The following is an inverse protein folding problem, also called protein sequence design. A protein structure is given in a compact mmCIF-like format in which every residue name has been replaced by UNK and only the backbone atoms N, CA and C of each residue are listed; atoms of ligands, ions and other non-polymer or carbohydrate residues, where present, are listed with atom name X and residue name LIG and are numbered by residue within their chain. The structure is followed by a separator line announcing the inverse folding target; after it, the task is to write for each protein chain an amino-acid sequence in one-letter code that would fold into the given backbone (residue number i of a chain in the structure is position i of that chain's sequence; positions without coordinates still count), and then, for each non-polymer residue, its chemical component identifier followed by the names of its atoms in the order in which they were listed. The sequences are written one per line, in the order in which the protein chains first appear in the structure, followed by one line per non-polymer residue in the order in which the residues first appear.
data_IF_972118261132
#
_entry.id   IF_972118261132
#
_cell.length_a   1.000
_cell.length_b   1.000
_cell.length_c   1.000
_cell.angle_alpha   90.00
_cell.angle_beta   90.00
_cell.angle_gamma   90.00
#
_symmetry.space_group_name_H-M   'P 1'
#
loop_
_entity.id
_entity.type
_entity.pdbx_description
1 polymer ?
#
# COMPACT_ATOMS: atom_id res chain seq x y z
N UNK A 1 4.94 35.88 71.53
CA UNK A 1 5.52 34.91 71.00
C UNK A 1 4.77 34.18 69.68
N UNK A 2 3.50 34.74 69.18
CA UNK A 2 2.47 33.40 68.28
C UNK A 2 2.21 34.30 67.29
N UNK A 3 2.76 35.49 66.83
CA UNK A 3 2.26 35.41 65.23
C UNK A 3 2.96 35.50 63.82
N UNK A 4 3.91 34.53 64.50
CA UNK A 4 5.20 34.15 63.32
C UNK A 4 4.70 32.85 62.95
N UNK A 5 4.21 32.29 63.30
CA UNK A 5 3.80 30.60 62.33
C UNK A 5 2.70 30.56 62.18
N UNK A 6 1.66 31.55 61.66
CA UNK A 6 0.32 31.67 60.89
C UNK A 6 1.05 32.12 59.52
N UNK A 7 2.25 32.87 59.08
CA UNK A 7 2.29 33.28 57.87
C UNK A 7 3.34 32.10 56.81
N UNK A 8 4.06 31.12 57.46
CA UNK A 8 4.73 29.94 56.27
C UNK A 8 3.86 29.27 55.85
N UNK A 9 2.32 28.75 56.88
CA UNK A 9 1.44 27.91 55.70
C UNK A 9 0.69 28.84 54.88
N UNK A 10 0.60 29.82 54.72
CA UNK A 10 -0.51 30.16 53.54
C UNK A 10 0.63 30.37 52.31
N UNK A 11 1.88 30.55 52.17
CA UNK A 11 2.62 30.67 51.60
C UNK A 11 2.81 28.80 50.96
N UNK A 12 2.91 28.19 51.36
CA UNK A 12 3.15 26.79 50.95
C UNK A 12 1.81 26.17 50.22
N UNK A 13 0.64 26.47 50.89
CA UNK A 13 -0.73 26.15 50.48
C UNK A 13 -0.71 27.04 49.01
N UNK A 14 -0.78 27.99 48.42
CA UNK A 14 -0.34 28.68 47.37
C UNK A 14 0.70 28.30 46.68
N UNK A 15 1.86 27.70 46.76
CA UNK A 15 2.85 26.90 46.07
C UNK A 15 2.17 26.12 45.41
N UNK A 16 1.13 25.03 46.49
CA UNK A 16 0.86 23.85 46.31
C UNK A 16 -0.44 23.60 45.10
N UNK A 17 -1.37 24.73 45.42
CA UNK A 17 -2.21 25.23 44.42
C UNK A 17 -1.94 25.57 42.87
N UNK A 18 -0.25 26.56 43.03
CA UNK A 18 -0.15 26.84 41.48
C UNK A 18 0.29 25.42 40.91
N UNK A 19 0.76 24.51 41.65
CA UNK A 19 1.73 23.10 40.73
C UNK A 19 0.52 22.79 40.46
N UNK A 20 -0.90 22.48 40.64
CA UNK A 20 -1.95 21.43 40.51
C UNK A 20 -2.75 21.87 39.79
N UNK A 21 -2.58 23.47 39.23
CA UNK A 21 -3.24 24.48 38.22
C UNK A 21 -2.64 23.93 37.12
N UNK A 22 -1.10 24.17 37.29
CA UNK A 22 -0.48 23.66 35.98
C UNK A 22 -0.16 22.55 35.16
N UNK A 23 -0.35 21.25 36.53
CA UNK A 23 -0.05 19.80 36.33
C UNK A 23 -1.32 19.71 35.61
N UNK A 24 -2.54 20.18 36.07
CA UNK A 24 -3.82 19.74 35.20
C UNK A 24 -3.94 20.48 33.99
N UNK A 25 -3.23 21.98 33.65
CA UNK A 25 -3.61 22.37 32.21
C UNK A 25 -2.37 21.85 31.40
N UNK A 26 -1.48 21.10 31.71
CA UNK A 26 -0.42 20.54 30.92
C UNK A 26 -1.21 19.19 30.54
N UNK A 27 -1.79 18.34 31.20
CA UNK A 27 -2.27 17.21 31.18
C UNK A 27 -3.73 17.46 29.82
N UNK A 28 -4.62 18.53 30.44
CA UNK A 28 -4.89 18.49 29.59
C UNK A 28 -4.75 19.34 28.14
N UNK A 29 -3.85 20.04 28.06
CA UNK A 29 -2.85 20.21 26.26
C UNK A 29 -2.27 18.94 26.27
N UNK A 30 -2.25 17.99 26.89
CA UNK A 30 -1.35 16.80 26.37
C UNK A 30 -2.32 15.98 25.80
N UNK A 31 -3.55 15.55 26.23
CA UNK A 31 -4.74 14.85 26.06
C UNK A 31 -5.57 15.28 24.69
N UNK A 32 -5.49 16.87 24.68
CA UNK A 32 -5.90 17.96 23.34
C UNK A 32 -4.53 17.47 22.16
N UNK A 33 -3.70 17.25 22.69
CA UNK A 33 -2.96 17.14 21.45
C UNK A 33 -2.95 15.92 20.76
N UNK A 34 -2.81 14.81 21.68
CA UNK A 34 -3.03 13.03 21.29
C UNK A 34 -4.27 13.07 20.66
N UNK A 35 -5.44 13.81 20.87
CA UNK A 35 -6.59 13.65 20.15
C UNK A 35 -6.36 14.27 18.53
N UNK A 36 -5.88 15.42 18.61
CA UNK A 36 -5.78 16.26 17.11
C UNK A 36 -4.65 15.19 16.36
N UNK A 37 -3.50 14.17 17.22
CA UNK A 37 -2.93 13.70 16.39
C UNK A 37 -3.15 12.49 16.13
N UNK A 38 -4.05 11.66 16.79
CA UNK A 38 -4.88 10.46 16.62
C UNK A 38 -5.74 10.76 15.13
N UNK A 39 -6.43 11.99 15.28
CA UNK A 39 -7.29 12.27 13.75
C UNK A 39 -6.55 12.84 13.19
N UNK A 40 -5.50 13.35 13.01
CA UNK A 40 -4.56 13.16 11.80
C UNK A 40 -4.12 12.05 10.98
N UNK A 41 -3.49 11.73 12.02
CA UNK A 41 -3.27 9.76 11.52
C UNK A 41 -4.35 9.53 10.57
N UNK A 42 -5.49 9.22 11.41
CA UNK A 42 -6.62 8.57 10.75
C UNK A 42 -7.30 9.21 9.64
N UNK A 43 -7.02 10.80 9.46
CA UNK A 43 -7.07 11.44 8.41
C UNK A 43 -6.18 10.68 7.25
N UNK A 44 -5.07 11.14 7.66
CA UNK A 44 -4.02 11.19 5.96
C UNK A 44 -4.37 9.30 5.96
N UNK A 45 -3.89 8.67 6.41
CA UNK A 45 -3.95 7.13 6.36
C UNK A 45 -5.36 7.13 5.36
N UNK A 46 -7.03 7.61 5.70
CA UNK A 46 -7.89 7.37 4.78
C UNK A 46 -7.70 8.10 3.87
N UNK A 47 -7.11 9.35 3.31
CA UNK A 47 -6.72 10.11 2.43
C UNK A 47 -5.50 9.25 1.31
N UNK A 48 -4.51 8.72 2.06
CA UNK A 48 -4.06 7.70 1.14
C UNK A 48 -4.60 6.21 1.15
N UNK A 49 -5.59 5.59 1.92
CA UNK A 49 -6.13 4.49 1.44
C UNK A 49 -7.16 4.40 0.24
N UNK A 50 -7.90 5.91 0.19
CA UNK A 50 -9.31 6.30 -0.67
C UNK A 50 -8.70 6.46 -1.69
N UNK A 51 -7.11 6.65 -2.07
CA UNK A 51 -6.45 6.66 -3.56
C UNK A 51 -6.44 5.11 -4.59
N UNK A 52 -7.49 5.21 -5.47
CA UNK A 52 -7.38 3.73 -6.01
C UNK A 52 -6.02 4.04 -6.96
N UNK A 53 -5.35 4.58 -7.33
CA UNK A 53 -4.38 4.83 -8.37
C UNK A 53 -3.19 3.39 -7.99
N UNK A 54 -3.08 2.14 -8.80
CA UNK A 54 -1.75 1.62 -8.67
C UNK A 54 -0.48 2.26 -8.58
N UNK A 55 -0.23 3.44 -8.46
CA UNK A 55 1.05 4.16 -8.60
C UNK A 55 0.91 4.83 -6.97
N UNK A 56 -0.16 4.92 -6.43
CA UNK A 56 -0.24 5.59 -5.01
C UNK A 56 -0.50 7.32 -4.97
N UNK A 57 -0.11 7.82 -3.69
CA UNK A 57 -0.51 9.21 -3.93
C UNK A 57 0.68 10.14 -3.32
N UNK A 58 0.65 11.23 -3.99
CA UNK A 58 2.27 11.69 -3.81
C UNK A 58 2.07 13.28 -2.40
N UNK A 59 3.01 13.46 -2.20
CA UNK A 59 2.90 14.28 -0.71
C UNK A 59 1.98 15.46 -0.63
N UNK A 60 1.89 15.94 -2.15
CA UNK A 60 1.58 17.44 -2.68
C UNK A 60 -0.01 17.04 -2.59
N UNK A 61 -0.38 16.26 -2.96
CA UNK A 61 -1.67 15.71 -3.27
C UNK A 61 -2.31 15.09 -1.83
N UNK A 62 -1.45 14.50 -0.76
CA UNK A 62 -1.92 13.81 0.19
C UNK A 62 -2.08 15.46 1.13
N UNK A 63 -1.22 16.73 1.01
CA UNK A 63 -1.14 18.01 1.37
C UNK A 63 -2.75 18.88 0.74
N UNK A 64 -2.67 18.50 0.13
CA UNK A 64 -4.18 19.21 -0.50
C UNK A 64 -5.59 19.01 0.15
N UNK A 65 -5.93 17.33 -0.07
CA UNK A 65 -7.07 16.79 0.67
C UNK A 65 -6.59 16.99 1.93
N UNK A 66 -5.40 16.77 2.82
CA UNK A 66 -5.53 17.15 4.04
C UNK A 66 -5.97 18.46 4.40
N UNK A 67 -5.67 19.70 4.12
CA UNK A 67 -5.96 21.19 4.11
C UNK A 67 -7.66 20.99 3.93
N UNK A 68 -7.87 20.60 2.58
CA UNK A 68 -9.91 20.21 2.82
C UNK A 68 -10.37 19.60 3.50
N UNK A 69 -10.01 18.53 4.54
CA UNK A 69 -10.37 17.90 5.40
C UNK A 69 -10.44 18.80 6.88
N UNK A 70 -9.22 19.21 7.44
CA UNK A 70 -9.19 20.41 8.17
C UNK A 70 -10.28 21.36 7.99
N UNK A 71 -10.86 22.12 6.66
CA UNK A 71 -11.55 22.86 6.70
C UNK A 71 -12.68 22.45 7.30
N UNK A 72 -13.35 21.04 6.76
CA UNK A 72 -14.38 20.36 6.91
C UNK A 72 -14.72 20.29 8.50
N UNK A 73 -13.47 19.82 8.93
CA UNK A 73 -13.66 19.18 10.51
C UNK A 73 -13.40 20.87 11.50
N UNK A 74 -14.17 21.75 11.16
CA UNK A 74 -14.05 22.89 12.11
C UNK A 74 -14.01 22.49 13.69
N UNK A 75 -15.12 21.38 14.22
CA UNK A 75 -14.91 21.07 15.90
C UNK A 75 -14.05 20.74 16.75
N UNK A 76 -12.90 20.70 15.83
CA UNK A 76 -11.04 20.75 16.31
C UNK A 76 -11.11 21.84 16.48
N UNK A 77 -10.50 23.31 16.77
CA UNK A 77 -10.00 24.41 16.93
C UNK A 77 -8.43 23.79 16.71
N UNK A 78 -7.84 22.99 15.35
CA UNK A 78 -6.45 22.61 15.16
C UNK A 78 -5.70 23.76 15.17
N UNK A 79 -4.60 23.86 15.94
CA UNK A 79 -3.67 25.08 15.97
C UNK A 79 -2.82 24.94 14.75
N UNK A 80 -2.80 25.90 14.04
CA UNK A 80 -2.06 26.51 12.93
C UNK A 80 -0.66 25.62 12.55
N UNK A 81 -0.07 25.35 14.03
CA UNK A 81 1.31 24.81 13.98
C UNK A 81 1.22 23.16 13.37
N UNK A 82 0.27 22.73 13.71
CA UNK A 82 -0.64 21.29 13.57
C UNK A 82 -1.21 21.06 11.87
N UNK A 83 -1.22 22.10 11.34
CA UNK A 83 -1.80 22.26 9.63
C UNK A 83 -0.25 22.17 8.86
N UNK A 84 0.69 22.86 9.86
CA UNK A 84 1.90 22.81 8.81
C UNK A 84 2.33 21.65 8.31
N UNK A 85 3.20 21.56 7.13
CA UNK A 85 3.81 21.06 6.58
C UNK A 85 4.67 20.27 7.15
N UNK A 86 5.23 20.38 8.01
CA UNK A 86 5.90 19.75 9.26
C UNK A 86 5.49 18.53 9.72
N UNK A 87 4.13 19.12 10.46
CA UNK A 87 3.65 18.18 11.03
C UNK A 87 2.51 17.02 10.62
N UNK A 88 2.31 17.61 8.83
CA UNK A 88 1.90 16.44 7.84
C UNK A 88 2.77 15.34 7.66
N UNK A 89 4.30 15.98 7.57
CA UNK A 89 5.52 14.84 7.04
C UNK A 89 5.58 14.22 8.61
N UNK A 90 5.59 14.62 9.74
CA UNK A 90 5.70 13.43 10.98
C UNK A 90 4.49 12.79 10.74
N UNK A 91 3.38 12.45 11.00
CA UNK A 91 2.18 12.02 10.52
C UNK A 91 2.76 11.07 9.42
N UNK A 92 3.34 11.55 8.36
CA UNK A 92 3.57 10.84 7.32
C UNK A 92 4.66 9.38 7.58
N UNK A 93 5.88 10.23 8.25
CA UNK A 93 6.86 9.01 9.26
C UNK A 93 6.68 8.51 10.02
N UNK A 94 5.62 8.54 10.97
CA UNK A 94 5.41 7.43 12.03
C UNK A 94 4.02 6.67 11.25
N UNK A 95 3.12 6.83 10.11
CA UNK A 95 2.55 5.72 9.43
C UNK A 95 3.62 5.00 8.72
N UNK A 96 4.70 5.40 8.59
CA UNK A 96 5.62 4.78 7.24
C UNK A 96 6.51 3.56 8.66
N UNK A 97 7.09 4.21 9.55
CA UNK A 97 7.34 3.40 11.30
C UNK A 97 6.54 2.29 11.89
N UNK A 98 4.93 2.61 11.67
CA UNK A 98 4.26 1.47 12.03
C UNK A 98 3.34 0.69 11.14
N UNK A 99 4.22 0.81 9.71
CA UNK A 99 3.92 0.02 8.49
C UNK A 99 2.69 -0.34 8.17
N UNK A 100 2.13 1.10 8.05
CA UNK A 100 0.84 0.76 7.58
C UNK A 100 1.10 1.49 6.11
N UNK A 101 1.50 2.17 5.69
CA UNK A 101 1.69 2.83 4.22
C UNK A 101 3.72 2.71 4.51
N UNK A 102 3.54 2.82 2.91
CA UNK A 102 4.48 2.16 2.35
C UNK A 102 5.51 3.54 1.16
N UNK A 103 6.63 3.93 1.21
CA UNK A 103 6.67 4.89 0.23
C UNK A 103 7.52 4.52 -0.95
N UNK A 104 7.63 4.44 -1.84
CA UNK A 104 7.95 4.13 -3.16
C UNK A 104 9.47 5.19 -3.66
N UNK A 105 10.09 4.44 -4.68
CA UNK A 105 11.41 5.40 -5.02
C UNK A 105 10.91 6.68 -5.47
N UNK A 106 9.62 7.14 -5.98
CA UNK A 106 9.64 8.22 -6.42
C UNK A 106 8.67 9.42 -5.27
N UNK A 107 8.49 8.43 -4.03
CA UNK A 107 7.70 9.35 -2.99
C UNK A 107 6.85 9.29 -3.21
N UNK A 108 6.11 7.85 -3.22
CA UNK A 108 4.80 7.90 -3.81
C UNK A 108 3.94 7.23 -2.62
N UNK A 109 3.07 7.53 -1.80
CA UNK A 109 2.88 6.88 -0.67
C UNK A 109 1.36 5.81 -1.00
N UNK A 110 1.19 4.80 -0.44
CA UNK A 110 0.33 3.46 -0.60
C UNK A 110 0.33 2.87 0.50
N UNK A 111 -1.57 1.96 1.05
CA UNK A 111 -1.13 1.26 2.00
C UNK A 111 -0.41 -0.14 1.71
N UNK A 112 0.18 -0.56 2.60
CA UNK A 112 0.86 -1.66 2.99
C UNK A 112 0.37 -3.13 2.28
N UNK A 113 -1.10 -2.97 2.87
CA UNK A 113 -1.94 -4.24 2.42
C UNK A 113 -2.31 -4.80 0.70
N UNK A 114 -2.20 -3.15 0.14
CA UNK A 114 -1.95 -3.25 -1.43
C UNK A 114 -0.92 -3.56 -1.58
N UNK A 115 0.18 -3.08 -1.00
CA UNK A 115 1.43 -3.90 -2.18
C UNK A 115 1.80 -5.02 -1.67
N UNK A 116 1.82 -5.90 -0.84
CA UNK A 116 0.96 -7.49 -0.25
C UNK A 116 0.17 -7.74 -1.15
N UNK A 117 -1.10 -7.19 -1.43
CA UNK A 117 -1.89 -8.17 -2.73
C UNK A 117 -1.49 -8.05 -3.95
N UNK A 118 -0.37 -6.55 -4.48
CA UNK A 118 -0.18 -6.49 -5.98
C UNK A 118 1.08 -7.88 -5.96
N UNK A 119 2.13 -7.66 -4.97
CA UNK A 119 2.85 -8.42 -5.07
C UNK A 119 2.58 -10.07 -5.18
N UNK A 120 1.64 -10.43 -4.24
CA UNK A 120 1.32 -11.80 -4.35
C UNK A 120 0.17 -11.96 -5.55
N UNK A 121 -0.14 -10.86 -6.30
CA UNK A 121 -0.89 -11.30 -7.82
C UNK A 121 0.34 -11.36 -8.79
N UNK A 122 0.76 -10.74 -8.69
CA UNK A 122 2.07 -10.55 -9.55
C UNK A 122 2.86 -11.94 -9.40
N UNK A 123 3.12 -12.26 -8.34
CA UNK A 123 3.44 -13.65 -8.03
C UNK A 123 2.95 -14.70 -8.57
N UNK A 124 1.77 -14.75 -8.64
CA UNK A 124 0.86 -16.01 -8.78
C UNK A 124 0.55 -15.57 -10.32
N UNK A 125 0.86 -14.61 -10.91
CA UNK A 125 0.54 -14.18 -12.27
C UNK A 125 1.79 -15.26 -13.14
N UNK A 126 2.87 -14.87 -12.22
CA UNK A 126 4.45 -15.43 -13.06
C UNK A 126 4.82 -16.66 -12.56
N UNK A 127 3.73 -17.54 -11.59
CA UNK A 127 3.86 -19.00 -11.26
C UNK A 127 2.53 -19.89 -12.16
N UNK A 128 2.03 -18.57 -12.45
CA UNK A 128 0.50 -19.45 -13.61
C UNK A 128 1.57 -18.91 -15.23
N UNK A 129 1.60 -18.38 -15.47
CA UNK A 129 2.32 -18.01 -16.58
C UNK A 129 3.58 -19.46 -17.01
N UNK A 130 4.63 -19.81 -15.80
CA UNK A 130 5.26 -20.66 -15.85
C UNK A 130 4.72 -21.92 -16.38
N UNK A 131 3.98 -22.22 -15.09
CA UNK A 131 3.18 -23.50 -15.43
C UNK A 131 2.41 -23.76 -16.50
N UNK A 132 2.09 -22.75 -17.24
CA UNK A 132 1.51 -22.97 -18.28
C UNK A 132 1.97 -22.63 -20.02
N UNK A 133 3.51 -22.37 -19.58
CA UNK A 133 4.64 -22.17 -20.77
C UNK A 133 4.73 -23.88 -20.73
N UNK A 134 5.11 -24.59 -19.39
CA UNK A 134 5.33 -25.96 -19.44
C UNK A 134 4.35 -26.81 -19.53
N UNK A 135 3.15 -26.51 -19.40
CA UNK A 135 2.07 -27.37 -20.30
C UNK A 135 2.13 -27.65 -21.66
N UNK A 136 2.15 -26.41 -21.90
CA UNK A 136 2.45 -26.32 -23.86
C UNK A 136 2.72 -26.69 -24.07
N UNK A 137 4.23 -26.41 -23.81
CA UNK A 137 5.63 -27.33 -23.99
C UNK A 137 5.58 -29.30 -24.34
N UNK A 138 4.76 -29.50 -23.00
CA UNK A 138 4.42 -30.80 -22.87
C UNK A 138 3.73 -31.10 -23.99
N UNK A 139 2.35 -30.34 -24.30
CA UNK A 139 0.68 -30.72 -25.26
C UNK A 139 1.61 -30.50 -26.44
N UNK A 140 2.54 -29.35 -27.05
CA UNK A 140 2.99 -29.41 -27.84
C UNK A 140 3.99 -30.57 -28.38
N UNK A 141 5.11 -30.68 -27.39
CA UNK A 141 5.77 -32.30 -27.79
C UNK A 141 5.36 -33.10 -27.97
N UNK A 142 4.39 -33.61 -27.20
CA UNK A 142 3.77 -34.81 -27.31
C UNK A 142 3.14 -35.12 -29.06
N UNK A 143 2.60 -33.69 -29.31
CA UNK A 143 1.51 -34.12 -30.62
C UNK A 143 2.39 -34.27 -31.84
N UNK A 144 3.21 -33.77 -31.63
CA UNK A 144 4.23 -33.66 -32.80
C UNK A 144 3.72 -32.97 -34.02
N UNK A 145 3.30 -31.61 -33.99
CA UNK A 145 2.80 -30.73 -34.91
C UNK A 145 1.27 -31.05 -35.12
N UNK A 146 0.97 -31.11 -34.23
CA UNK A 146 -0.64 -31.33 -34.40
C UNK A 146 -1.63 -31.18 -33.91
N UNK A 147 -1.33 -29.99 -33.42
CA UNK A 147 -2.60 -29.08 -32.57
C UNK A 147 -2.59 -27.40 -33.27
N UNK A 148 -3.40 -26.92 -33.44
CA UNK A 148 -3.39 -25.78 -33.51
C UNK A 148 -3.36 -24.51 -32.20
N UNK A 149 -3.21 -23.57 -32.14
CA UNK A 149 -3.49 -22.71 -31.02
C UNK A 149 -5.10 -23.10 -30.42
N UNK A 150 -6.18 -23.17 -31.35
CA UNK A 150 -7.68 -23.64 -30.41
C UNK A 150 -7.97 -24.60 -29.79
N UNK A 151 -6.92 -25.49 -30.23
CA UNK A 151 -7.03 -26.86 -29.64
C UNK A 151 -6.33 -27.05 -28.56
N UNK A 152 -5.13 -26.27 -28.62
CA UNK A 152 -4.20 -26.22 -27.16
C UNK A 152 -5.03 -25.78 -26.24
N UNK A 153 -5.76 -24.65 -26.42
CA UNK A 153 -6.69 -24.37 -25.33
C UNK A 153 -7.54 -25.67 -24.26
N UNK A 154 -7.82 -26.08 -25.28
CA UNK A 154 -8.98 -27.45 -24.83
C UNK A 154 -7.97 -28.52 -24.35
N UNK A 155 -6.83 -28.74 -24.55
CA UNK A 155 -5.85 -29.52 -24.16
C UNK A 155 -5.11 -29.76 -22.52
N UNK A 156 -5.05 -28.18 -22.53
CA UNK A 156 -4.05 -27.24 -21.15
C UNK A 156 -5.51 -27.03 -20.11
N UNK A 157 -6.61 -27.08 -20.88
CA UNK A 157 -7.48 -26.33 -19.91
C UNK A 157 -8.04 -26.91 -18.17
N UNK A 158 -7.99 -28.60 -18.47
CA UNK A 158 -8.19 -29.22 -17.40
C UNK A 158 -6.79 -29.31 -16.44
N UNK A 159 -5.53 -28.82 -16.73
CA UNK A 159 -4.61 -28.58 -16.06
C UNK A 159 -4.19 -26.85 -15.59
N UNK A 160 -4.66 -26.09 -16.22
CA UNK A 160 -4.08 -24.73 -15.90
C UNK A 160 -5.45 -24.08 -16.62
N UNK A 161 -6.00 -23.46 -15.68
CA UNK A 161 -7.08 -22.75 -16.16
C UNK A 161 -6.42 -21.21 -16.93
N UNK A 162 -5.97 -21.06 -18.22
CA UNK A 162 -5.76 -20.10 -18.67
C UNK A 162 -6.88 -19.01 -19.32
N UNK A 163 -6.80 -17.69 -19.48
CA UNK A 163 -7.95 -17.32 -20.13
C UNK A 163 -7.15 -16.74 -21.73
N UNK A 164 -8.12 -16.80 -22.57
CA UNK A 164 -7.71 -16.54 -24.01
C UNK A 164 -6.53 -15.69 -24.61
N UNK A 165 -6.51 -14.52 -23.59
CA UNK A 165 -5.61 -13.47 -23.84
C UNK A 165 -4.19 -14.21 -23.22
N UNK A 166 -4.26 -14.44 -21.88
CA UNK A 166 -2.85 -15.08 -21.08
C UNK A 166 -2.45 -16.25 -22.01
N UNK A 167 -3.27 -17.10 -22.70
CA UNK A 167 -2.82 -18.02 -23.60
C UNK A 167 -1.86 -17.73 -25.07
N UNK A 168 -2.84 -16.15 -25.32
CA UNK A 168 -1.78 -15.80 -26.77
C UNK A 168 -0.06 -15.27 -25.98
N UNK A 169 -0.48 -13.96 -25.06
CA UNK A 169 0.76 -13.99 -24.48
C UNK A 169 1.56 -14.82 -24.53
N UNK A 170 1.38 -16.01 -23.75
CA UNK A 170 2.35 -16.99 -23.37
C UNK A 170 3.12 -17.56 -24.68
N UNK A 171 2.00 -18.31 -25.76
CA UNK A 171 2.06 -18.68 -26.96
C UNK A 171 3.25 -17.70 -27.82
N UNK A 172 3.04 -16.67 -28.12
CA UNK A 172 3.95 -15.52 -28.77
C UNK A 172 5.16 -15.17 -27.88
N UNK A 173 5.05 -15.44 -26.42
CA UNK A 173 6.84 -15.64 -25.65
C UNK A 173 7.32 -16.72 -25.97
N UNK A 174 7.06 -18.20 -25.96
CA UNK A 174 7.10 -19.06 -26.93
C UNK A 174 7.92 -19.07 -28.15
N UNK A 175 6.80 -18.47 -29.23
CA UNK A 175 7.61 -18.36 -30.38
C UNK A 175 8.40 -17.28 -30.27
N UNK A 176 8.98 -16.62 -29.60
CA UNK A 176 9.60 -15.28 -30.10
C UNK A 176 11.23 -16.27 -28.81
N UNK A 177 10.97 -16.77 -27.95
CA UNK A 177 11.97 -17.69 -27.60
C UNK A 177 12.40 -18.71 -28.09
N UNK A 178 11.74 -19.49 -29.41
CA UNK A 178 12.38 -20.10 -30.38
C UNK A 178 11.98 -21.48 -29.88
N UNK A 179 11.07 -21.52 -28.85
CA UNK A 179 10.63 -23.01 -27.81
C UNK A 179 9.66 -23.57 -29.36
N UNK A 180 8.62 -22.73 -29.77
CA UNK A 180 7.68 -23.86 -30.71
C UNK A 180 7.68 -22.86 -31.83
N UNK A 181 7.24 -23.17 -32.99
CA UNK A 181 7.34 -22.51 -34.07
C UNK A 181 5.87 -23.31 -34.42
N UNK A 182 5.04 -22.19 -35.51
CA UNK A 182 3.86 -22.34 -36.26
C UNK A 182 4.12 -22.71 -38.03
N UNK A 183 3.74 -24.03 -38.21
CA UNK A 183 4.33 -24.22 -39.55
C UNK A 183 3.19 -23.48 -40.45
N UNK A 184 3.27 -23.93 -41.84
CA UNK A 184 2.20 -23.40 -42.96
C UNK A 184 1.18 -23.53 -42.81
N UNK A 185 0.24 -24.07 -42.35
CA UNK A 185 -1.08 -24.95 -42.28
C UNK A 185 -1.27 -24.31 -40.82
N UNK A 186 -0.79 -23.66 -40.05
CA UNK A 186 -1.05 -22.81 -38.57
C UNK A 186 -1.04 -24.11 -37.55
N UNK A 187 -0.33 -25.26 -37.71
CA UNK A 187 -0.01 -25.96 -36.10
C UNK A 187 1.16 -25.42 -35.73
N UNK A 188 1.23 -26.18 -34.24
CA UNK A 188 2.06 -25.80 -33.45
C UNK A 188 3.24 -26.72 -33.41
N UNK A 189 4.64 -26.84 -33.76
CA UNK A 189 5.44 -27.40 -33.63
C UNK A 189 6.59 -26.86 -32.21
N UNK A 190 7.00 -28.23 -31.70
CA UNK A 190 8.12 -28.14 -30.63
C UNK A 190 9.63 -28.37 -31.43
N UNK A 191 10.10 -27.13 -31.30
CA UNK A 191 11.87 -26.97 -31.61
C UNK A 191 12.99 -27.57 -30.67
N UNK A 192 12.18 -28.29 -29.33
CA UNK A 192 12.99 -29.04 -28.47
C UNK A 192 13.35 -30.70 -29.50
N UNK A 193 12.80 -30.89 -30.27
CA UNK A 193 13.08 -32.23 -30.55
C UNK A 193 13.51 -32.38 -32.23
N UNK A 194 14.60 -31.30 -32.11
CA UNK A 194 15.46 -31.40 -33.39
C UNK A 194 16.54 -31.98 -33.04
N UNK A 195 17.11 -33.20 -33.26
CA UNK A 195 18.10 -33.42 -33.70
C UNK A 195 19.85 -32.84 -34.47
#
# INVERSE_FOLDING_TARGET
MQRLATISGAIVAIATVGTLLISVWEINNTLKNEEIHKWQKTIVFSIISGNQTEAGISFKEIQADYLASVQQFMEFKIPREEIQELALKRVLLELLSDGVIVMDAKGQFAPEIRTLYTEGKRTLNRIKTEEGKNAILIAVGQANCKFKSEEIRSKIHDKIALTPEELADILTSLIAAKRISINSDGYLCSILNGD
#
